data_IF_149383959796
#
_entry.id   IF_149383959796
#
_cell.length_a   1.000
_cell.length_b   1.000
_cell.length_c   1.000
_cell.angle_alpha   90.00
_cell.angle_beta   90.00
_cell.angle_gamma   90.00
#
_symmetry.space_group_name_H-M   'P 1'
#
loop_
_entity.id
_entity.type
_entity.pdbx_description
1 polymer ?
#
# COMPACT_ATOMS: atom_id res chain seq x y z
N UNK A 1 5.95 24.19 29.20
CA UNK A 1 7.23 23.47 28.57
C UNK A 1 8.59 24.28 29.04
N UNK A 2 9.49 23.20 29.32
CA UNK A 2 11.12 23.60 29.45
C UNK A 2 11.70 23.65 28.53
N UNK A 3 12.46 25.08 27.49
CA UNK A 3 12.84 24.87 26.63
C UNK A 3 13.57 24.44 26.14
N UNK A 4 14.37 23.67 27.69
CA UNK A 4 15.53 22.65 27.25
C UNK A 4 15.55 21.79 27.10
N UNK A 5 14.52 21.30 27.27
CA UNK A 5 13.89 19.93 26.65
C UNK A 5 13.59 19.71 25.55
N UNK A 6 13.04 20.50 24.84
CA UNK A 6 12.74 20.97 23.64
C UNK A 6 13.68 20.66 23.24
N UNK A 7 14.95 21.46 23.04
CA UNK A 7 16.38 21.46 22.28
C UNK A 7 16.49 20.07 22.55
N UNK A 8 16.68 19.38 23.73
CA UNK A 8 17.22 18.21 23.88
C UNK A 8 16.44 16.97 22.67
N UNK A 9 14.94 17.58 22.66
CA UNK A 9 14.04 16.35 22.35
C UNK A 9 14.38 16.57 20.27
N UNK A 10 14.57 18.18 20.12
CA UNK A 10 14.87 18.26 18.70
C UNK A 10 16.48 17.99 18.50
N UNK A 11 17.62 17.78 19.10
CA UNK A 11 18.30 17.17 18.35
C UNK A 11 18.59 15.52 18.46
N UNK A 12 17.82 15.02 19.29
CA UNK A 12 17.32 13.51 19.43
C UNK A 12 16.67 13.32 17.95
N UNK A 13 15.20 14.14 17.77
CA UNK A 13 15.17 13.99 16.88
C UNK A 13 16.04 14.26 15.30
N UNK A 14 16.74 15.03 15.26
CA UNK A 14 17.71 15.39 14.05
C UNK A 14 18.73 14.39 14.05
N UNK A 15 19.21 13.55 15.41
CA UNK A 15 20.32 12.54 14.95
C UNK A 15 19.42 11.15 14.57
N UNK A 16 17.99 11.04 14.86
CA UNK A 16 17.40 10.25 14.47
C UNK A 16 17.26 10.27 12.76
N UNK A 17 16.74 11.19 12.65
CA UNK A 17 16.57 11.59 11.20
C UNK A 17 17.88 11.62 10.40
N UNK A 18 19.33 12.05 10.70
CA UNK A 18 20.49 11.63 10.39
C UNK A 18 21.00 10.00 10.15
N UNK A 19 20.46 9.24 10.92
CA UNK A 19 20.66 7.79 11.03
C UNK A 19 20.16 6.88 10.27
N UNK A 20 18.68 7.95 9.74
CA UNK A 20 17.93 6.91 9.00
C UNK A 20 18.40 7.60 7.40
N UNK A 21 18.65 8.37 7.49
CA UNK A 21 19.18 9.21 6.20
C UNK A 21 20.85 8.21 5.33
N UNK A 22 21.74 8.59 6.73
CA UNK A 22 22.68 7.23 6.56
C UNK A 22 22.48 5.78 5.65
N UNK A 23 21.58 5.34 6.24
CA UNK A 23 21.08 3.94 6.39
C UNK A 23 20.40 3.64 4.59
N UNK A 24 19.64 4.58 4.04
CA UNK A 24 18.74 4.95 2.75
C UNK A 24 20.03 5.64 1.67
N UNK A 25 20.85 6.20 2.01
CA UNK A 25 21.92 6.45 1.45
C UNK A 25 22.79 5.39 1.39
N UNK A 26 23.41 4.15 1.95
CA UNK A 26 23.83 3.46 1.34
C UNK A 26 23.08 2.03 0.74
N UNK A 27 22.24 1.95 0.96
CA UNK A 27 21.18 1.26 -0.21
C UNK A 27 20.97 1.70 -1.10
N UNK A 28 21.11 2.53 -1.72
CA UNK A 28 20.44 3.22 -2.76
C UNK A 28 21.57 3.82 -3.96
N UNK A 29 22.70 4.64 -2.99
CA UNK A 29 23.75 5.48 -3.69
C UNK A 29 23.97 6.43 -3.22
N UNK A 30 24.87 7.47 -2.98
CA UNK A 30 24.56 8.66 -2.48
C UNK A 30 24.17 9.60 -3.93
N UNK A 31 23.25 10.61 -4.07
CA UNK A 31 23.13 11.28 -5.04
C UNK A 31 23.75 12.38 -5.49
N UNK A 32 24.24 12.64 -6.14
CA UNK A 32 25.15 13.48 -6.54
C UNK A 32 24.77 15.08 -7.07
N UNK A 33 23.85 14.81 -7.84
CA UNK A 33 22.76 15.88 -8.36
C UNK A 33 20.88 15.89 -7.73
N UNK A 34 20.70 17.30 -7.95
CA UNK A 34 19.23 17.22 -7.26
C UNK A 34 18.07 17.07 -8.29
N UNK A 35 16.99 16.99 -8.02
CA UNK A 35 15.88 16.75 -9.05
C UNK A 35 16.00 17.92 -10.25
N UNK A 36 16.47 19.34 -9.71
CA UNK A 36 16.60 20.70 -10.44
C UNK A 36 18.14 20.78 -11.12
N UNK A 37 18.71 19.80 -11.91
CA UNK A 37 19.72 19.30 -12.22
C UNK A 37 21.32 20.10 -11.50
N UNK A 38 21.04 21.04 -11.04
CA UNK A 38 22.16 21.39 -10.22
C UNK A 38 22.94 20.65 -9.05
N UNK A 39 23.87 20.26 -9.29
CA UNK A 39 25.19 19.37 -8.59
C UNK A 39 24.93 19.68 -7.11
N UNK A 40 24.93 18.57 -6.51
CA UNK A 40 24.78 18.65 -4.41
C UNK A 40 26.13 18.72 -4.14
N UNK A 41 26.27 19.81 -3.60
CA UNK A 41 27.55 20.45 -3.01
C UNK A 41 27.47 20.16 -1.77
N UNK A 42 28.36 19.41 -0.68
CA UNK A 42 27.86 18.95 0.22
C UNK A 42 27.93 20.01 1.26
N UNK A 43 26.82 20.57 1.87
CA UNK A 43 26.37 20.69 2.88
C UNK A 43 27.37 22.11 3.75
N UNK A 44 27.09 23.66 3.37
CA UNK A 44 26.96 24.21 4.17
C UNK A 44 25.84 25.63 3.81
N UNK A 45 25.75 26.00 2.37
CA UNK A 45 24.67 26.82 1.73
C UNK A 45 23.42 27.46 2.02
N UNK A 46 23.03 26.61 3.21
CA UNK A 46 21.54 26.80 3.72
C UNK A 46 20.87 26.31 2.61
N UNK A 47 20.28 26.00 1.75
CA UNK A 47 19.52 26.01 0.43
C UNK A 47 19.20 25.29 -0.11
N UNK A 48 20.12 23.77 -0.11
CA UNK A 48 20.20 22.61 -1.03
C UNK A 48 20.39 21.46 -0.01
N UNK A 49 18.84 21.11 0.74
CA UNK A 49 18.86 19.91 1.16
C UNK A 49 18.47 18.58 0.98
N UNK A 50 19.28 17.66 0.41
CA UNK A 50 18.75 16.08 0.30
C UNK A 50 16.78 15.83 0.60
N UNK A 51 16.57 17.23 0.54
CA UNK A 51 14.73 17.03 0.00
C UNK A 51 14.01 16.14 -1.16
N UNK A 52 14.64 15.82 -2.08
CA UNK A 52 14.50 15.09 -3.84
C UNK A 52 13.53 13.87 -3.08
N UNK A 53 14.46 12.94 -2.12
CA UNK A 53 14.13 11.72 -1.85
C UNK A 53 13.06 12.00 -0.44
N UNK A 54 12.53 12.22 0.34
CA UNK A 54 11.30 12.79 1.16
C UNK A 54 10.34 12.55 0.51
N UNK A 55 10.09 14.28 -0.85
CA UNK A 55 8.96 13.73 -1.59
C UNK A 55 8.84 12.88 -2.23
N UNK A 56 9.58 12.33 -2.85
CA UNK A 56 9.27 11.26 -3.88
C UNK A 56 9.13 10.13 -3.31
N UNK A 57 9.29 9.42 -1.81
CA UNK A 57 8.94 8.58 -0.77
C UNK A 57 7.27 8.79 -1.22
N UNK A 58 7.53 9.90 -0.33
CA UNK A 58 5.31 10.30 0.30
C UNK A 58 4.88 10.41 -1.46
N UNK A 59 5.28 10.81 -2.29
CA UNK A 59 4.38 10.80 -3.30
C UNK A 59 4.19 8.99 -3.80
N UNK A 60 5.25 8.29 -3.85
CA UNK A 60 4.66 6.88 -3.78
C UNK A 60 4.33 6.14 -2.75
N UNK A 61 3.97 6.78 -1.61
CA UNK A 61 3.42 5.99 -0.04
C UNK A 61 2.25 6.86 -1.02
N UNK A 62 1.19 7.85 -1.05
CA UNK A 62 0.06 8.03 -1.56
C UNK A 62 0.16 7.42 -2.97
N UNK A 63 0.66 7.28 -3.67
CA UNK A 63 0.38 6.30 -5.07
C UNK A 63 -0.06 5.24 -4.78
N UNK A 64 0.82 4.17 -3.74
CA UNK A 64 0.05 2.77 -3.45
C UNK A 64 -0.70 2.51 -2.26
N UNK A 65 -0.95 3.83 -1.29
CA UNK A 65 -1.87 3.71 -0.70
C UNK A 65 -3.66 3.90 -1.06
N UNK A 66 -3.82 4.80 -2.42
CA UNK A 66 -4.46 4.17 -3.53
C UNK A 66 -4.44 3.23 -3.57
N UNK A 67 -3.86 2.44 -4.21
CA UNK A 67 -4.21 1.42 -5.20
C UNK A 67 -4.32 0.12 -3.90
N UNK A 68 -3.81 -0.22 -2.73
CA UNK A 68 -4.65 -0.78 -2.04
C UNK A 68 -5.96 -0.63 -1.64
N UNK A 69 -6.70 0.56 -1.24
CA UNK A 69 -7.90 0.88 -1.14
C UNK A 69 -8.60 0.74 -2.10
N UNK A 70 -8.02 0.60 -3.59
CA UNK A 70 -8.89 -0.24 -5.01
C UNK A 70 -8.50 -1.66 -4.51
N UNK A 71 -7.82 -1.89 -4.35
CA UNK A 71 -7.51 -3.50 -4.37
C UNK A 71 -8.42 -3.74 -2.85
N UNK A 72 -8.71 -3.49 -1.63
CA UNK A 72 -9.65 -3.40 -0.80
C UNK A 72 -11.08 -3.77 -1.40
N UNK A 73 -11.63 -2.77 -1.65
CA UNK A 73 -12.82 -2.61 -2.33
C UNK A 73 -12.91 -3.88 -3.41
N UNK A 74 -12.08 -4.45 -4.75
CA UNK A 74 -12.59 -5.74 -4.85
C UNK A 74 -12.44 -6.72 -4.42
N UNK A 75 -11.24 -6.83 -3.17
CA UNK A 75 -11.62 -7.86 -2.41
C UNK A 75 -13.07 -8.42 -1.44
N UNK A 76 -13.69 -6.75 -1.13
CA UNK A 76 -14.87 -7.11 -0.57
C UNK A 76 -15.71 -7.40 -1.85
N UNK A 77 -15.81 -7.12 -2.86
CA UNK A 77 -17.08 -7.95 -3.97
C UNK A 77 -16.74 -8.99 -4.18
N UNK A 78 -15.39 -9.47 -4.63
CA UNK A 78 -15.37 -10.64 -4.96
C UNK A 78 -15.73 -11.79 -3.60
N UNK A 79 -15.62 -11.23 -2.15
CA UNK A 79 -16.26 -12.38 -1.03
C UNK A 79 -18.01 -12.05 -1.35
N UNK A 80 -18.56 -10.76 -1.75
CA UNK A 80 -19.71 -10.77 -1.61
C UNK A 80 -20.33 -11.55 -3.05
N UNK A 81 -19.37 -11.77 -4.14
CA UNK A 81 -19.92 -12.85 -5.21
C UNK A 81 -19.73 -14.26 -5.14
N UNK A 82 -18.89 -14.42 -3.96
CA UNK A 82 -18.48 -15.93 -3.97
C UNK A 82 -19.64 -16.66 -3.19
N UNK A 83 -20.13 -15.83 -1.92
CA UNK A 83 -21.95 -15.81 -1.14
C UNK A 83 -22.78 -15.96 -2.34
N UNK A 84 -23.20 -15.42 -3.08
CA UNK A 84 -24.00 -15.69 -4.49
C UNK A 84 -23.82 -16.74 -5.06
N UNK A 85 -22.78 -17.05 -5.77
CA UNK A 85 -21.83 -17.96 -6.53
C UNK A 85 -22.38 -19.17 -5.68
N UNK A 86 -21.97 -19.62 -4.19
CA UNK A 86 -22.58 -20.30 -3.36
C UNK A 86 -23.90 -20.89 -2.90
N UNK A 87 -24.79 -19.63 -2.63
CA UNK A 87 -26.26 -19.85 -3.30
C UNK A 87 -26.95 -20.52 -4.04
N UNK A 88 -26.07 -19.86 -5.07
CA UNK A 88 -26.71 -20.05 -6.72
C UNK A 88 -26.89 -21.80 -6.47
N UNK A 89 -25.46 -22.21 -6.63
CA UNK A 89 -25.16 -23.56 -6.55
C UNK A 89 -25.83 -24.60 -5.78
N UNK A 90 -26.32 -24.39 -4.82
CA UNK A 90 -27.12 -24.73 -3.87
C UNK A 90 -28.84 -24.68 -4.49
N UNK A 91 -28.77 -23.79 -5.12
CA UNK A 91 -30.14 -23.70 -5.46
C UNK A 91 -30.04 -24.47 -7.30
N UNK A 92 -29.57 -24.77 -7.82
CA UNK A 92 -28.93 -25.60 -8.85
C UNK A 92 -28.90 -26.72 -8.77
N UNK A 93 -28.34 -27.28 -7.55
CA UNK A 93 -28.27 -28.57 -7.07
C UNK A 93 -29.23 -28.97 -6.87
N UNK A 94 -30.37 -27.96 -5.94
CA UNK A 94 -31.73 -28.56 -5.47
C UNK A 94 -32.79 -29.15 -6.52
N UNK A 95 -32.73 -28.63 -7.69
CA UNK A 95 -33.59 -27.93 -8.73
C UNK A 95 -33.06 -29.46 -9.70
N UNK A 96 -32.10 -29.88 -9.71
CA UNK A 96 -31.45 -30.76 -10.30
C UNK A 96 -32.10 -32.27 -9.87
N UNK A 97 -31.56 -32.17 -7.65
CA UNK A 97 -32.26 -33.35 -7.90
C UNK A 97 -34.20 -33.33 -7.77
N UNK A 98 -34.54 -32.19 -8.12
CA UNK A 98 -36.33 -32.11 -8.08
C UNK A 98 -36.54 -32.63 -9.75
N UNK A 99 -35.27 -32.29 -10.61
CA UNK A 99 -36.12 -32.31 -12.12
C UNK A 99 -35.61 -33.85 -11.86
N UNK A 100 -34.73 -34.85 -11.16
CA UNK A 100 -34.27 -35.92 -11.95
C UNK A 100 -35.21 -37.31 -11.25
N UNK A 101 -35.61 -36.87 -10.68
CA UNK A 101 -36.95 -37.49 -9.73
C UNK A 101 -38.23 -38.36 -10.27
N UNK A 102 -38.59 -36.94 -10.99
CA UNK A 102 -40.22 -36.94 -12.10
C UNK A 102 -39.74 -37.41 -13.61
N UNK A 103 -38.07 -37.57 -14.04
CA UNK A 103 -37.72 -38.06 -14.82
C UNK A 103 -37.53 -39.21 -15.30
N UNK A 104 -37.05 -39.91 -13.86
CA UNK A 104 -37.15 -41.47 -13.69
C UNK A 104 -38.76 -41.85 -13.35
N UNK A 105 -39.49 -41.63 -13.02
CA UNK A 105 -40.96 -42.00 -12.95
C UNK A 105 -41.04 -41.71 -14.38
N UNK A 106 -41.05 -40.64 -15.40
CA UNK A 106 -41.75 -41.23 -16.73
C UNK A 106 -41.05 -42.23 -17.34
N UNK A 107 -39.72 -42.65 -17.32
CA UNK A 107 -39.37 -43.62 -17.69
C UNK A 107 -39.66 -45.07 -17.42
N UNK A 108 -40.50 -46.01 -16.32
CA UNK A 108 -40.87 -46.71 -15.90
C UNK A 108 -42.14 -47.30 -16.41
N UNK A 109 -42.75 -45.79 -17.18
CA UNK A 109 -44.24 -46.13 -17.73
C UNK A 109 -44.33 -45.94 -19.06
#
# INVERSE_FOLDING_TARGET
MDPAEDRREMKRQKEHYIMLQCAADAQYGIPTRCACGSRIINVDDGLHFRHPWVFGVQEEIESLTKRVKESEEVILLMAKLNKQIETLEEQVHDLNVKVRVPQKLKKQQ
#
